data_IF_780624479248
#
_entry.id   IF_780624479248
#
_cell.length_a   1.000
_cell.length_b   1.000
_cell.length_c   1.000
_cell.angle_alpha   90.00
_cell.angle_beta   90.00
_cell.angle_gamma   90.00
#
_symmetry.space_group_name_H-M   'P 1'
#
loop_
_entity.id
_entity.type
_entity.pdbx_description
1 polymer ?
#
# COMPACT_ATOMS: atom_id res chain seq x y z
N UNK A 1 -42.12 5.80 -9.15
CA UNK A 1 -40.87 6.20 -9.36
C UNK A 1 -40.78 7.52 -8.11
N UNK A 2 -40.67 7.52 -7.03
CA UNK A 2 -40.72 9.32 -6.24
C UNK A 2 -39.38 9.68 -6.31
N UNK A 3 -39.56 10.67 -6.97
CA UNK A 3 -38.95 11.74 -7.24
C UNK A 3 -38.41 12.38 -6.06
N UNK A 4 -37.14 12.58 -5.66
CA UNK A 4 -36.77 12.96 -4.32
C UNK A 4 -36.51 14.48 -4.65
N UNK A 5 -37.64 14.98 -3.35
CA UNK A 5 -37.76 16.47 -3.47
C UNK A 5 -36.14 17.31 -3.31
N UNK A 6 -35.98 18.15 -3.70
CA UNK A 6 -34.73 19.21 -3.64
C UNK A 6 -33.72 19.06 -2.70
N UNK A 7 -35.32 19.50 -1.48
CA UNK A 7 -34.01 19.31 0.23
C UNK A 7 -34.01 18.03 0.35
N UNK A 8 -34.76 16.94 -0.07
CA UNK A 8 -34.32 15.90 0.71
C UNK A 8 -33.26 15.27 -0.07
N UNK A 9 -33.09 15.49 -1.32
CA UNK A 9 -31.87 15.15 -2.20
C UNK A 9 -30.64 16.18 -1.40
N UNK A 10 -30.78 17.49 -0.83
CA UNK A 10 -29.72 18.07 -0.24
C UNK A 10 -29.59 17.66 1.33
N UNK A 11 -30.15 17.18 2.04
CA UNK A 11 -30.24 16.37 3.17
C UNK A 11 -29.42 15.08 2.95
N UNK A 12 -29.65 14.10 2.34
CA UNK A 12 -28.89 13.19 1.76
C UNK A 12 -27.27 13.15 1.47
N UNK A 13 -27.32 14.46 0.67
CA UNK A 13 -25.50 14.84 0.58
C UNK A 13 -24.74 14.98 1.66
N UNK A 14 -25.99 16.10 2.28
CA UNK A 14 -24.87 16.51 3.94
C UNK A 14 -25.03 15.15 4.65
N UNK A 15 -25.54 14.52 4.96
CA UNK A 15 -25.62 13.13 5.83
C UNK A 15 -24.25 12.03 5.29
N UNK A 16 -24.27 12.28 3.51
CA UNK A 16 -23.43 11.40 3.04
C UNK A 16 -21.91 12.19 3.43
N UNK A 17 -21.86 12.97 3.34
CA UNK A 17 -21.01 13.58 3.63
C UNK A 17 -20.14 13.75 5.23
N UNK A 18 -21.16 13.64 6.03
CA UNK A 18 -21.00 13.72 7.73
C UNK A 18 -20.21 12.24 7.72
N UNK A 19 -20.63 11.20 7.14
CA UNK A 19 -20.34 10.01 7.36
C UNK A 19 -18.62 9.82 6.89
N UNK A 20 -18.67 10.60 5.93
CA UNK A 20 -17.50 10.71 5.12
C UNK A 20 -16.28 11.63 5.89
N UNK A 21 -16.78 12.14 6.70
CA UNK A 21 -15.66 13.06 7.80
C UNK A 21 -15.76 12.14 8.89
N UNK A 22 -16.25 11.30 9.37
CA UNK A 22 -16.19 10.26 10.43
C UNK A 22 -15.29 9.41 9.91
N UNK A 23 -15.69 9.03 8.76
CA UNK A 23 -14.35 7.21 8.05
C UNK A 23 -13.09 8.62 8.14
N UNK A 24 -12.90 9.35 7.82
CA UNK A 24 -12.03 10.19 7.51
C UNK A 24 -11.26 10.58 8.84
N UNK A 25 -11.62 10.85 9.63
CA UNK A 25 -11.24 11.21 11.30
C UNK A 25 -10.50 10.04 11.89
N UNK A 26 -11.29 8.93 11.58
CA UNK A 26 -10.81 7.31 12.31
C UNK A 26 -9.99 7.32 11.09
N UNK A 27 -9.58 7.46 10.14
CA UNK A 27 -8.62 6.80 8.88
C UNK A 27 -7.19 7.66 9.07
N UNK A 28 -7.54 9.27 9.68
CA UNK A 28 -6.45 10.07 10.05
C UNK A 28 -5.77 9.72 11.59
N UNK A 29 -6.30 9.17 12.30
CA UNK A 29 -6.31 8.53 13.93
C UNK A 29 -4.90 7.17 13.42
N UNK A 30 -5.51 6.54 12.48
CA UNK A 30 -4.72 5.66 12.17
C UNK A 30 -3.39 5.56 11.43
N UNK A 31 -3.40 6.66 10.39
CA UNK A 31 -1.93 7.15 9.90
C UNK A 31 -1.26 8.13 10.91
N UNK A 32 -1.86 9.05 11.77
CA UNK A 32 -0.92 9.28 12.63
C UNK A 32 -0.19 8.15 13.88
N UNK A 33 -1.07 7.16 14.06
CA UNK A 33 -0.15 6.08 14.88
C UNK A 33 0.79 5.80 14.05
N UNK A 34 0.50 5.09 12.59
CA UNK A 34 1.51 4.81 12.26
C UNK A 34 2.68 5.06 11.77
N UNK A 35 2.48 6.55 11.86
CA UNK A 35 3.59 7.74 11.81
C UNK A 35 4.56 7.87 12.98
N UNK A 36 3.55 7.55 14.31
CA UNK A 36 4.42 7.23 15.24
C UNK A 36 4.96 6.50 15.35
N UNK A 37 4.71 5.36 14.98
CA UNK A 37 5.15 3.71 15.19
C UNK A 37 6.33 3.84 14.23
N UNK A 38 6.14 4.61 13.32
CA UNK A 38 7.38 4.28 12.46
C UNK A 38 8.60 5.29 12.86
N UNK A 39 8.17 6.42 13.26
CA UNK A 39 9.40 7.57 13.81
C UNK A 39 9.67 6.66 15.43
N UNK A 40 8.75 6.08 16.09
CA UNK A 40 9.38 5.57 17.28
C UNK A 40 10.23 4.66 17.07
N UNK A 41 10.40 3.70 15.94
CA UNK A 41 11.49 2.91 15.66
C UNK A 41 12.36 3.20 15.17
N UNK A 42 12.53 4.12 14.40
CA UNK A 42 13.70 5.51 13.93
C UNK A 42 14.60 6.28 15.05
N UNK A 43 13.72 6.68 15.95
CA UNK A 43 14.14 6.94 16.79
C UNK A 43 15.00 6.15 18.03
N UNK A 44 14.17 4.64 18.06
CA UNK A 44 14.74 3.82 18.62
C UNK A 44 16.28 3.30 18.34
N UNK A 45 15.72 3.17 16.90
CA UNK A 45 17.19 2.60 16.36
C UNK A 45 18.42 3.62 16.15
N UNK A 46 17.72 4.89 16.18
CA UNK A 46 18.88 6.26 15.85
C UNK A 46 19.43 6.15 17.21
N UNK A 47 18.74 6.21 18.53
CA UNK A 47 19.00 6.09 19.74
C UNK A 47 20.23 4.80 19.89
N UNK A 48 20.11 4.04 20.23
CA UNK A 48 21.02 2.46 19.58
C UNK A 48 22.13 2.86 19.11
N UNK A 49 22.33 3.91 17.94
CA UNK A 49 23.39 3.98 17.17
C UNK A 49 23.66 5.26 17.64
N UNK A 50 23.81 5.67 18.33
CA UNK A 50 24.40 7.41 19.15
C UNK A 50 24.52 8.51 18.47
N UNK A 51 22.90 8.43 17.26
CA UNK A 51 23.18 9.42 16.44
C UNK A 51 24.44 9.80 15.79
N UNK A 52 25.20 8.54 15.13
CA UNK A 52 26.04 8.78 14.56
C UNK A 52 26.08 8.71 13.07
N UNK A 53 24.46 8.38 12.62
CA UNK A 53 24.39 7.79 11.49
C UNK A 53 23.00 8.36 10.64
N UNK A 54 22.86 9.11 9.91
CA UNK A 54 22.26 10.24 9.42
C UNK A 54 21.04 8.79 8.86
N UNK A 55 19.30 9.33 9.09
CA UNK A 55 18.72 8.31 8.52
C UNK A 55 18.68 8.21 6.85
N UNK A 56 19.08 8.93 6.11
CA UNK A 56 19.47 8.70 4.78
C UNK A 56 20.09 7.85 4.15
N UNK A 57 21.79 7.87 4.94
CA UNK A 57 22.10 6.24 5.30
C UNK A 57 21.73 4.96 5.79
N UNK A 58 21.17 5.54 6.86
CA UNK A 58 20.39 4.26 7.32
C UNK A 58 19.77 3.38 5.95
N UNK A 59 18.18 4.38 5.88
CA UNK A 59 17.73 3.76 4.28
C UNK A 59 18.34 3.76 3.61
N UNK A 60 19.59 3.52 3.17
CA UNK A 60 20.21 3.44 1.86
C UNK A 60 20.55 2.08 2.17
N UNK A 61 21.43 2.34 3.27
CA UNK A 61 22.27 0.98 3.89
C UNK A 61 20.89 -0.42 3.35
N UNK A 62 19.88 -0.25 4.13
CA UNK A 62 18.77 -1.41 4.20
C UNK A 62 18.75 -1.61 2.92
N UNK A 63 17.91 -0.38 1.73
CA UNK A 63 17.86 -0.35 0.20
C UNK A 63 18.92 -1.01 0.02
N UNK A 64 20.26 -1.63 0.10
CA UNK A 64 21.38 -2.36 -0.21
C UNK A 64 21.69 -3.60 0.24
N UNK A 65 21.54 -3.66 1.29
CA UNK A 65 21.21 -4.91 1.59
C UNK A 65 20.11 -5.49 1.20
N UNK A 66 18.78 -5.25 0.74
CA UNK A 66 17.38 -5.30 0.30
C UNK A 66 17.28 -6.16 -1.16
N UNK A 67 19.13 -5.64 -2.10
CA UNK A 67 19.26 -5.62 -3.12
C UNK A 67 20.14 -7.28 -3.22
N UNK A 68 20.80 -7.45 -2.38
CA UNK A 68 21.57 -8.58 -2.30
C UNK A 68 20.82 -9.57 -1.63
N UNK A 69 19.78 -9.70 -0.62
CA UNK A 69 18.58 -10.51 -0.30
C UNK A 69 17.92 -10.61 -1.86
N UNK A 70 17.42 -9.59 -2.46
CA UNK A 70 16.50 -10.30 -3.37
C UNK A 70 17.55 -10.83 -4.64
N UNK A 71 18.21 -10.70 -5.02
CA UNK A 71 19.37 -11.48 -5.82
C UNK A 71 19.65 -12.84 -5.54
N UNK A 72 20.12 -13.27 -3.97
CA UNK A 72 20.10 -14.41 -3.55
C UNK A 72 18.88 -15.62 -3.61
N UNK A 73 17.65 -14.76 -2.95
CA UNK A 73 16.39 -15.46 -3.16
C UNK A 73 15.76 -16.09 -4.33
N UNK A 74 16.65 -14.53 -5.41
CA UNK A 74 15.78 -15.45 -6.78
C UNK A 74 16.73 -16.48 -7.67
N UNK A 75 18.36 -16.38 -7.37
CA UNK A 75 19.23 -17.48 -7.71
C UNK A 75 18.88 -18.81 -6.97
N UNK A 76 18.63 -18.50 -5.77
CA UNK A 76 18.04 -20.15 -5.50
C UNK A 76 16.94 -20.79 -5.64
N UNK A 77 16.31 -20.54 -6.93
CA UNK A 77 15.45 -21.05 -7.10
C UNK A 77 15.20 -22.01 -8.11
N UNK A 78 14.61 -23.39 -8.43
CA UNK A 78 14.34 -24.43 -9.44
C UNK A 78 14.35 -23.98 -10.94
N UNK A 79 14.96 -24.35 -12.09
CA UNK A 79 14.93 -23.67 -13.16
C UNK A 79 13.23 -23.96 -14.00
N UNK A 80 12.72 -24.94 -13.35
CA UNK A 80 10.95 -25.16 -13.79
C UNK A 80 10.26 -24.01 -13.09
N UNK A 81 10.62 -22.98 -11.74
CA UNK A 81 10.04 -22.15 -11.23
C UNK A 81 10.33 -20.81 -11.55
N UNK A 82 11.03 -20.49 -12.72
CA UNK A 82 11.24 -19.33 -13.42
C UNK A 82 9.88 -18.41 -14.07
N UNK A 83 8.83 -19.37 -14.62
CA UNK A 83 8.02 -18.63 -14.89
C UNK A 83 6.93 -18.29 -13.74
N UNK A 84 7.01 -19.40 -12.77
CA UNK A 84 5.83 -18.91 -11.28
C UNK A 84 6.25 -18.16 -10.78
N UNK A 85 7.74 -17.74 -10.54
CA UNK A 85 8.49 -17.02 -10.13
C UNK A 85 8.16 -15.74 -10.50
N UNK A 86 8.44 -15.21 -11.84
CA UNK A 86 7.94 -14.15 -12.49
C UNK A 86 6.56 -13.58 -12.32
N UNK A 87 5.43 -14.55 -12.65
CA UNK A 87 4.09 -14.24 -11.55
C UNK A 87 4.32 -13.82 -10.36
N UNK A 88 5.02 -14.19 -9.21
CA UNK A 88 5.05 -14.04 -7.99
C UNK A 88 5.70 -12.40 -8.15
N UNK A 89 7.06 -12.54 -8.49
CA UNK A 89 7.57 -11.02 -8.44
C UNK A 89 6.68 -9.69 -8.59
N UNK A 90 5.87 -9.75 -10.54
CA UNK A 90 5.01 -9.25 -10.21
C UNK A 90 3.47 -8.88 -9.14
N UNK A 91 3.31 -10.19 -8.95
CA UNK A 91 1.81 -9.65 -7.47
C UNK A 91 3.02 -8.76 -5.99
N UNK A 92 3.82 -9.04 -6.24
CA UNK A 92 5.10 -8.37 -5.05
C UNK A 92 4.98 -7.22 -5.62
N UNK A 93 5.40 -6.58 -6.49
CA UNK A 93 5.54 -5.19 -6.99
C UNK A 93 4.66 -4.62 -6.42
N UNK A 94 3.24 -4.65 -6.04
CA UNK A 94 2.35 -4.15 -5.74
C UNK A 94 2.31 -3.41 -4.35
N UNK A 95 3.63 -3.36 -3.71
CA UNK A 95 3.75 -2.68 -2.42
C UNK A 95 3.51 -1.04 -2.57
N UNK A 96 3.14 -1.16 -3.89
CA UNK A 96 2.74 0.22 -4.39
C UNK A 96 1.80 0.97 -3.32
N UNK A 97 0.80 -0.29 -3.32
CA UNK A 97 -0.43 -0.27 -2.44
C UNK A 97 0.03 0.44 -0.94
N UNK A 98 0.81 0.40 -0.33
CA UNK A 98 1.06 1.52 0.72
C UNK A 98 0.86 2.97 0.37
N UNK A 99 1.88 2.95 -0.83
CA UNK A 99 2.12 4.43 -1.17
C UNK A 99 0.57 5.24 -1.38
N UNK A 100 -0.23 3.89 -2.00
CA UNK A 100 -1.85 4.84 -2.60
C UNK A 100 -2.65 5.09 -1.10
N UNK A 101 -2.67 3.81 -0.07
CA UNK A 101 -3.18 4.22 0.84
C UNK A 101 -2.69 5.62 1.30
N UNK A 102 -1.73 5.62 1.93
CA UNK A 102 -0.84 7.26 2.40
C UNK A 102 -1.77 8.41 1.50
N UNK A 103 -1.70 8.15 0.09
CA UNK A 103 -1.98 9.12 -0.79
C UNK A 103 -3.45 10.00 -0.53
N UNK A 104 -4.72 8.77 -0.73
CA UNK A 104 -5.39 8.73 -0.71
C UNK A 104 -6.27 9.41 1.17
N UNK A 105 -5.28 9.11 1.98
CA UNK A 105 -5.72 9.12 3.34
C UNK A 105 -5.19 10.85 3.91
N UNK A 106 -4.36 11.44 2.89
CA UNK A 106 -4.00 13.31 2.96
C UNK A 106 -5.01 13.68 3.37
N UNK A 107 -5.01 15.06 4.66
CA UNK A 107 -6.29 15.64 5.13
C UNK A 107 -6.08 17.21 4.00
N UNK A 108 -7.69 16.98 4.26
CA UNK A 108 -8.41 17.78 3.69
C UNK A 108 -7.76 19.55 3.62
N UNK A 109 -7.01 19.56 4.73
CA UNK A 109 -6.66 21.31 5.59
C UNK A 109 -6.03 21.91 4.00
N UNK A 110 -4.93 20.96 3.21
CA UNK A 110 -4.22 21.67 2.51
C UNK A 110 -4.65 22.28 1.30
N UNK A 111 -5.14 22.85 1.11
CA UNK A 111 -5.58 23.51 -0.39
C UNK A 111 -4.47 23.34 -1.79
N UNK A 112 -5.23 22.11 -2.40
CA UNK A 112 -4.56 21.31 -3.92
C UNK A 112 -4.35 20.18 -3.62
N UNK A 113 -4.91 19.20 -1.97
CA UNK A 113 -5.00 17.93 -2.05
C UNK A 113 -6.10 16.99 -3.03
N UNK A 114 -7.15 17.58 -3.82
CA UNK A 114 -7.75 16.63 -4.39
C UNK A 114 -6.79 16.00 -5.70
N UNK A 115 -5.94 16.23 -6.39
CA UNK A 115 -5.59 15.18 -7.15
C UNK A 115 -4.58 14.72 -6.29
N UNK A 116 -3.87 14.70 -5.36
CA UNK A 116 -3.28 13.46 -4.59
C UNK A 116 -4.32 12.64 -4.21
N UNK A 117 -5.55 12.88 -3.93
CA UNK A 117 -6.84 11.96 -3.62
C UNK A 117 -7.32 11.11 -4.45
N UNK A 118 -7.39 11.73 -5.82
CA UNK A 118 -7.80 11.32 -7.08
C UNK A 118 -6.99 9.84 -8.02
N UNK A 119 -5.53 10.80 -7.83
CA UNK A 119 -4.38 9.92 -8.50
C UNK A 119 -4.19 8.61 -7.35
N UNK A 120 -4.07 8.43 -5.87
CA UNK A 120 -4.04 7.68 -4.71
C UNK A 120 -5.33 6.44 -5.12
N UNK A 121 -6.51 7.38 -5.18
CA UNK A 121 -7.49 6.25 -5.03
C UNK A 121 -7.32 5.50 -6.69
N UNK A 122 -6.96 6.09 -7.76
CA UNK A 122 -6.54 5.12 -8.81
C UNK A 122 -5.60 4.43 -8.82
N UNK A 123 -4.63 4.90 -8.31
CA UNK A 123 -3.30 3.84 -7.38
C UNK A 123 -3.81 2.51 -6.91
N UNK A 124 -4.91 3.12 -5.77
CA UNK A 124 -5.45 1.67 -4.68
C UNK A 124 -5.99 0.54 -5.87
N UNK A 125 -7.05 1.37 -6.48
CA UNK A 125 -7.49 0.51 -7.57
C UNK A 125 -6.73 -0.06 -8.39
N UNK A 126 -5.49 0.00 -9.12
CA UNK A 126 -4.59 -0.69 -9.98
C UNK A 126 -3.97 -1.32 -9.48
N UNK A 127 -3.30 -1.20 -8.25
CA UNK A 127 -2.56 -2.04 -6.79
C UNK A 127 -3.40 -3.28 -6.77
N UNK A 128 -4.37 -2.81 -6.06
CA UNK A 128 -5.43 -4.29 -6.23
C UNK A 128 -5.75 -5.09 -7.42
N UNK A 129 -6.42 -4.52 -8.66
CA UNK A 129 -5.93 -5.50 -9.21
C UNK A 129 -4.66 -6.41 -9.73
N UNK A 130 -3.75 -5.44 -9.34
CA UNK A 130 -2.33 -6.28 -10.11
C UNK A 130 -1.64 -7.70 -8.38
N UNK A 131 -2.69 -7.05 -7.52
CA UNK A 131 -2.20 -8.29 -6.41
C UNK A 131 -3.54 -9.32 -6.56
N UNK A 132 -4.62 -8.77 -6.82
CA UNK A 132 -5.41 -10.52 -6.60
C UNK A 132 -5.20 -10.96 -8.61
N UNK A 133 -5.10 -9.62 -9.50
CA UNK A 133 -4.59 -10.98 -10.65
C UNK A 133 -3.00 -11.99 -11.02
N UNK A 134 -2.10 -10.83 -9.86
CA UNK A 134 -0.99 -11.61 -9.98
C UNK A 134 -0.49 -12.58 -8.94
N UNK A 135 -1.64 -13.46 -8.14
CA UNK A 135 -1.71 -14.24 -7.11
C UNK A 135 -2.38 -15.26 -7.61
N UNK A 136 -4.16 -15.25 -8.33
CA UNK A 136 -4.82 -15.82 -8.73
C UNK A 136 -3.70 -16.73 -9.88
N UNK A 137 -3.29 -15.75 -10.82
CA UNK A 137 -2.58 -16.57 -12.11
C UNK A 137 -1.36 -17.24 -11.05
N UNK A 138 -0.62 -16.96 -10.54
CA UNK A 138 0.39 -17.38 -9.62
C UNK A 138 -0.06 -19.10 -8.82
N UNK A 139 -1.22 -18.95 -8.25
CA UNK A 139 -1.64 -20.06 -7.73
C UNK A 139 -2.34 -20.82 -8.96
N UNK A 140 -2.75 -20.54 -9.92
CA UNK A 140 -2.82 -21.84 -10.89
C UNK A 140 -2.12 -22.30 -11.83
N UNK A 141 -0.86 -21.36 -11.60
CA UNK A 141 1.13 -21.69 -12.19
C UNK A 141 1.15 -23.10 -11.34
N UNK A 142 1.14 -22.52 -10.24
CA UNK A 142 1.55 -23.22 -9.20
C UNK A 142 1.24 -24.83 -9.00
N UNK A 143 -0.50 -24.76 -9.07
CA UNK A 143 -1.29 -25.96 -8.89
C UNK A 143 -0.66 -27.08 -10.47
N UNK A 144 -0.30 -26.30 -10.96
CA UNK A 144 0.10 -27.46 -12.52
C UNK A 144 1.17 -28.31 -12.00
N UNK A 145 1.59 -27.98 -11.27
CA UNK A 145 3.13 -28.86 -10.63
C UNK A 145 2.79 -29.86 -9.38
N UNK A 146 1.53 -29.64 -8.73
CA UNK A 146 0.72 -30.31 -7.64
C UNK A 146 0.75 -31.73 -8.72
N UNK A 147 1.22 -32.85 -8.13
CA UNK A 147 1.02 -34.13 -8.56
C UNK A 147 -0.37 -34.78 -8.42
N UNK A 148 -1.15 -35.00 -9.34
CA UNK A 148 -2.27 -36.05 -9.14
C UNK A 148 -2.47 -36.89 -8.41
N UNK A 149 -2.59 -36.84 -7.03
CA UNK A 149 -3.10 -37.28 -6.41
C UNK A 149 -4.63 -38.50 -6.93
#
# INVERSE_FOLDING_TARGET
MATLTPDQAADQARNAAAAARIAADAAAGAAAQAQAIADSVGHGLAAATHGAIDPTVFRLAIFVLAIFVGYYVVWSVTPALHTPLMSVTNAISSVIVVGAILAVGVPLIEKGTGWARFFGFLGLVFASVNIFGGFLVTQRMLAMYKKKG
#
